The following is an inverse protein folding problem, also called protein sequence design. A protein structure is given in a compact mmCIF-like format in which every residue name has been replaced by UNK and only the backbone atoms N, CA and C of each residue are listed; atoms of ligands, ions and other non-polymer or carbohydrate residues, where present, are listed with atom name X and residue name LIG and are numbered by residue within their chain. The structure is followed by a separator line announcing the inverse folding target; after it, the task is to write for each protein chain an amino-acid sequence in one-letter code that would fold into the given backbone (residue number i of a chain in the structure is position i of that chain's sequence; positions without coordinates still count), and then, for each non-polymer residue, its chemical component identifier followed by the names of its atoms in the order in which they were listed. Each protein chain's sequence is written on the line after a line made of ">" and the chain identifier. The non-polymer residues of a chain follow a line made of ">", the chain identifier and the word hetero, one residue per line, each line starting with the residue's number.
data_IF_750334328645
#
_entry.id   IF_750334328645
#
_cell.length_a   1.000
_cell.length_b   1.000
_cell.length_c   1.000
_cell.angle_alpha   90.00
_cell.angle_beta   90.00
_cell.angle_gamma   90.00
#
_symmetry.space_group_name_H-M   'P 1'
#
loop_
_entity.id
_entity.type
_entity.pdbx_description
1 polymer ?
#
# COMPACT_ATOMS: atom_id res chain seq x y z
N UNK A 1 -23.14 -20.82 -30.44
CA UNK A 1 -21.38 -21.54 -30.24
C UNK A 1 -20.88 -19.82 -30.29
N UNK A 2 -21.30 -18.96 -29.34
CA UNK A 2 -20.90 -17.73 -29.03
C UNK A 2 -19.18 -17.35 -28.78
N UNK A 3 -18.63 -17.01 -29.74
CA UNK A 3 -17.20 -17.11 -29.41
C UNK A 3 -16.89 -16.01 -27.95
N UNK A 4 -16.34 -16.36 -27.00
CA UNK A 4 -16.37 -15.32 -25.77
C UNK A 4 -14.77 -14.39 -26.45
N UNK A 5 -15.28 -13.32 -26.94
CA UNK A 5 -13.79 -12.89 -27.17
C UNK A 5 -13.34 -12.05 -26.09
N UNK A 6 -11.76 -12.73 -25.99
CA UNK A 6 -10.78 -12.50 -24.68
C UNK A 6 -10.59 -10.99 -24.72
N UNK A 7 -11.21 -10.50 -23.69
CA UNK A 7 -11.14 -8.90 -23.45
C UNK A 7 -10.01 -9.07 -22.59
N UNK A 8 -8.72 -8.97 -22.97
CA UNK A 8 -7.40 -8.40 -22.62
C UNK A 8 -8.00 -7.25 -21.62
N UNK A 9 -7.80 -7.68 -20.13
CA UNK A 9 -8.61 -6.75 -19.53
C UNK A 9 -7.49 -5.87 -19.31
N UNK A 10 -7.40 -4.52 -19.48
CA UNK A 10 -6.24 -3.97 -19.32
C UNK A 10 -5.91 -3.13 -17.78
N UNK A 11 -4.58 -3.45 -17.15
CA UNK A 11 -5.02 -3.04 -16.01
C UNK A 11 -4.99 -1.81 -15.17
N UNK A 12 -5.31 -2.00 -14.23
CA UNK A 12 -5.90 -0.21 -13.69
C UNK A 12 -4.63 0.91 -13.98
N UNK A 13 -5.45 1.85 -14.39
CA UNK A 13 -5.16 3.24 -15.52
C UNK A 13 -3.71 3.67 -14.07
N UNK A 14 -2.69 4.06 -14.09
CA UNK A 14 -1.54 4.82 -13.61
C UNK A 14 -2.22 5.98 -13.21
N UNK A 15 -2.07 6.72 -11.95
CA UNK A 15 -2.58 7.81 -12.09
C UNK A 15 -2.32 9.19 -13.19
N UNK A 16 -1.34 8.72 -13.64
CA UNK A 16 -0.78 9.95 -14.99
C UNK A 16 -2.01 9.97 -16.07
N UNK A 17 -2.16 8.26 -16.56
CA UNK A 17 -2.80 8.18 -17.49
C UNK A 17 -4.45 8.49 -16.87
N UNK A 18 -5.00 9.01 -15.91
CA UNK A 18 -6.18 9.52 -15.46
C UNK A 18 -6.50 10.78 -15.33
N UNK A 19 -5.15 11.33 -15.29
CA UNK A 19 -5.40 13.22 -15.18
C UNK A 19 -6.20 13.36 -16.09
N UNK A 20 -5.70 13.14 -17.03
CA UNK A 20 -6.79 14.12 -18.59
C UNK A 20 -7.87 13.79 -18.86
N UNK A 21 -8.29 12.26 -18.59
CA UNK A 21 -9.65 11.99 -18.52
C UNK A 21 -10.30 12.50 -17.49
N UNK A 22 -9.37 12.81 -16.13
CA UNK A 22 -10.21 13.33 -14.86
C UNK A 22 -10.52 14.58 -15.35
N UNK A 23 -9.74 16.02 -15.80
CA UNK A 23 -9.75 17.33 -16.49
C UNK A 23 -10.95 17.11 -17.37
N UNK A 24 -11.04 17.20 -17.98
CA UNK A 24 -11.61 16.62 -19.50
C UNK A 24 -13.56 16.47 -18.71
N UNK A 25 -13.47 15.53 -17.88
CA UNK A 25 -15.15 15.28 -16.98
C UNK A 25 -15.54 16.66 -16.19
N UNK A 26 -14.45 17.18 -15.48
CA UNK A 26 -15.23 18.69 -14.95
C UNK A 26 -14.86 20.03 -15.75
N UNK A 27 -14.73 19.56 -16.83
CA UNK A 27 -14.38 20.96 -18.18
C UNK A 27 -15.70 21.81 -18.23
N UNK A 28 -16.82 21.59 -17.60
CA UNK A 28 -18.21 22.12 -18.05
C UNK A 28 -18.07 23.22 -16.68
N UNK A 29 -17.30 23.34 -15.87
CA UNK A 29 -16.90 24.59 -15.23
C UNK A 29 -18.15 24.50 -13.99
N UNK A 30 -18.72 23.36 -13.36
CA UNK A 30 -19.39 23.23 -12.43
C UNK A 30 -18.72 22.68 -11.56
N UNK A 31 -19.59 22.19 -10.23
CA UNK A 31 -19.05 21.95 -9.43
C UNK A 31 -19.28 20.16 -9.40
N UNK A 32 -17.88 19.38 -9.62
CA UNK A 32 -18.31 17.67 -9.34
C UNK A 32 -17.95 16.91 -7.73
N UNK A 33 -18.52 16.31 -7.54
CA UNK A 33 -18.55 15.15 -6.31
C UNK A 33 -17.41 14.46 -6.82
N UNK A 34 -16.48 14.59 -5.62
CA UNK A 34 -15.51 13.22 -5.88
C UNK A 34 -15.41 12.03 -6.25
N UNK A 35 -16.85 11.58 -5.54
CA UNK A 35 -17.42 10.13 -5.85
C UNK A 35 -17.79 9.73 -7.19
N UNK A 36 -18.68 10.98 -7.14
CA UNK A 36 -19.46 10.84 -8.74
C UNK A 36 -18.38 10.79 -9.81
N UNK A 37 -17.08 11.65 -9.67
CA UNK A 37 -15.98 11.69 -10.82
C UNK A 37 -15.45 10.31 -10.36
N UNK A 38 -15.46 9.40 -9.96
CA UNK A 38 -14.56 8.22 -9.71
C UNK A 38 -15.41 7.60 -10.54
N UNK A 39 -17.11 7.35 -10.25
CA UNK A 39 -17.87 6.44 -10.67
C UNK A 39 -17.73 6.67 -12.43
N UNK A 40 -17.26 7.61 -12.63
CA UNK A 40 -17.58 8.24 -14.30
C UNK A 40 -16.40 7.67 -14.93
N UNK A 41 -14.78 7.97 -14.27
CA UNK A 41 -13.99 7.68 -14.71
C UNK A 41 -13.80 5.74 -15.09
N UNK A 42 -14.69 5.16 -13.68
CA UNK A 42 -14.39 3.45 -13.32
C UNK A 42 -14.61 3.23 -14.98
N UNK A 43 -16.25 3.79 -15.28
CA UNK A 43 -17.02 3.55 -16.88
C UNK A 43 -16.20 4.05 -17.95
N UNK A 44 -15.29 5.06 -17.79
CA UNK A 44 -14.71 5.78 -18.82
C UNK A 44 -13.52 4.29 -18.78
N UNK A 45 -12.91 3.62 -18.01
CA UNK A 45 -11.89 3.12 -18.44
C UNK A 45 -12.42 1.57 -18.32
N UNK A 46 -13.46 1.05 -18.32
CA UNK A 46 -14.26 -0.04 -18.39
C UNK A 46 -13.70 -0.88 -17.36
N UNK A 47 -13.24 -0.93 -16.22
CA UNK A 47 -13.10 -1.12 -15.25
C UNK A 47 -14.00 -2.30 -14.83
N UNK A 48 -13.18 -3.49 -14.43
CA UNK A 48 -14.03 -5.15 -14.08
C UNK A 48 -14.77 -4.74 -12.71
N UNK A 49 -15.67 -5.23 -11.58
CA UNK A 49 -15.60 -5.37 -10.49
C UNK A 49 -14.70 -5.88 -9.61
N UNK A 50 -13.63 -6.74 -10.08
CA UNK A 50 -12.61 -7.03 -9.11
C UNK A 50 -11.44 -5.84 -9.18
N UNK A 51 -11.34 -5.46 -10.65
CA UNK A 51 -10.22 -4.23 -10.57
C UNK A 51 -10.90 -3.41 -9.62
N UNK A 52 -12.12 -3.03 -9.52
CA UNK A 52 -13.02 -1.78 -8.70
C UNK A 52 -12.77 -1.79 -7.50
N UNK A 53 -12.83 -3.05 -6.51
CA UNK A 53 -12.46 -3.83 -5.32
C UNK A 53 -11.23 -4.35 -5.45
N UNK A 54 -10.22 -4.38 -5.97
CA UNK A 54 -8.75 -4.70 -5.85
C UNK A 54 -8.47 -3.59 -4.74
N UNK A 55 -7.93 -3.48 -3.49
CA UNK A 55 -7.04 -2.73 -2.77
C UNK A 55 -5.55 -2.42 -2.75
N UNK A 56 -5.23 -1.62 -2.03
CA UNK A 56 -3.63 -1.39 -1.60
C UNK A 56 -3.41 -2.47 -0.43
N UNK A 57 -1.81 -2.68 -0.60
CA UNK A 57 -1.53 -3.87 0.88
C UNK A 57 -2.00 -3.77 1.76
N UNK A 58 -2.17 -2.51 1.74
CA UNK A 58 -3.18 -2.08 3.88
C UNK A 58 -4.54 -2.30 4.05
N UNK A 59 -5.06 -2.65 2.40
CA UNK A 59 -6.34 -3.10 2.87
C UNK A 59 -7.60 -1.57 3.00
N UNK A 60 -6.84 -0.41 3.36
CA UNK A 60 -7.88 0.39 3.82
C UNK A 60 -8.28 1.59 2.52
N UNK A 61 -7.93 1.28 1.37
CA UNK A 61 -8.60 1.94 0.28
C UNK A 61 -8.16 0.76 -1.11
N UNK A 62 -8.70 1.08 -2.27
CA UNK A 62 -8.92 0.16 -3.11
C UNK A 62 -7.52 1.11 -4.01
N UNK A 63 -7.35 0.55 -5.02
CA UNK A 63 -6.06 1.04 -5.66
C UNK A 63 -6.76 2.18 -6.83
N UNK A 64 -8.14 2.20 -7.33
CA UNK A 64 -8.58 3.08 -8.21
C UNK A 64 -8.71 4.06 -7.70
N UNK A 65 -9.55 4.21 -6.52
CA UNK A 65 -9.36 5.24 -5.66
C UNK A 65 -8.40 6.24 -5.29
N UNK A 66 -7.39 5.87 -5.00
CA UNK A 66 -5.74 6.10 -4.72
C UNK A 66 -5.28 6.81 -6.02
N UNK A 67 -5.36 6.00 -6.61
CA UNK A 67 -5.04 6.75 -8.07
C UNK A 67 -5.30 7.56 -8.53
N UNK A 68 -6.66 7.81 -8.55
CA UNK A 68 -7.80 8.97 -8.96
C UNK A 68 -7.30 10.16 -8.21
N UNK A 69 -7.75 9.70 -6.92
CA UNK A 69 -7.10 11.00 -5.53
C UNK A 69 -5.70 11.54 -6.04
N UNK A 70 -4.87 10.57 -6.05
CA UNK A 70 -3.79 11.47 -6.77
C UNK A 70 -3.10 11.89 -7.60
N UNK A 71 -4.64 11.54 -8.74
CA UNK A 71 -4.47 12.64 -10.31
C UNK A 71 -4.89 13.85 -9.42
N UNK A 72 -6.13 13.60 -9.05
CA UNK A 72 -7.07 15.14 -8.14
C UNK A 72 -5.54 16.37 -8.15
N UNK A 73 -5.32 15.37 -6.66
CA UNK A 73 -3.93 16.35 -5.78
C UNK A 73 -2.96 16.82 -6.82
N UNK A 74 -2.48 16.29 -7.60
CA UNK A 74 -1.56 16.63 -8.86
C UNK A 74 -2.22 17.66 -9.66
N UNK A 75 -3.07 17.67 -10.57
CA UNK A 75 -4.02 18.34 -10.99
C UNK A 75 -4.25 19.77 -10.13
N UNK A 76 -4.47 19.80 -8.91
CA UNK A 76 -4.97 20.82 -7.90
C UNK A 76 -3.27 21.47 -7.66
N UNK A 77 -2.69 20.48 -7.49
CA UNK A 77 -1.01 21.23 -7.01
C UNK A 77 -0.61 22.34 -8.88
N UNK A 78 -1.03 21.63 -9.84
CA UNK A 78 -0.40 22.37 -10.87
C UNK A 78 -1.97 23.73 -10.93
N UNK A 79 -2.21 24.04 -9.87
CA UNK A 79 -3.64 25.00 -10.50
C UNK A 79 -4.75 25.13 -11.34
N UNK A 80 -4.81 23.29 -11.56
CA UNK A 80 -5.88 22.79 -13.23
C UNK A 80 -7.11 22.86 -12.43
N UNK A 81 -7.47 22.22 -11.42
CA UNK A 81 -8.65 21.85 -10.47
C UNK A 81 -8.37 23.15 -9.19
N UNK A 82 -9.64 23.11 -8.65
CA UNK A 82 -9.75 23.90 -7.46
C UNK A 82 -10.69 22.90 -6.56
N UNK A 83 -10.59 23.35 -5.25
CA UNK A 83 -11.59 22.80 -4.44
C UNK A 83 -12.91 23.80 -3.57
N UNK A 84 -13.91 24.16 -3.87
CA UNK A 84 -14.48 25.10 -3.77
C UNK A 84 -15.32 24.47 -2.20
N UNK A 85 -15.27 23.42 -1.84
CA UNK A 85 -15.86 22.96 -0.71
C UNK A 85 -15.36 21.31 -0.45
N UNK A 86 -15.28 21.05 0.87
CA UNK A 86 -14.95 19.79 1.17
C UNK A 86 -15.39 18.38 0.02
N UNK A 87 -15.14 17.78 -0.68
CA UNK A 87 -15.25 16.53 -1.49
C UNK A 87 -15.94 16.96 -2.49
N UNK A 88 -15.55 17.83 -3.32
CA UNK A 88 -16.08 18.84 -4.62
C UNK A 88 -14.50 19.31 -5.41
N UNK A 89 -14.93 18.99 -6.72
CA UNK A 89 -13.80 20.06 -7.30
C UNK A 89 -14.29 20.55 -8.59
N UNK A 90 -13.72 21.52 -9.27
CA UNK A 90 -13.82 22.42 -10.57
C UNK A 90 -12.93 22.73 -10.86
N UNK A 91 -13.20 22.62 -12.32
CA UNK A 91 -12.04 23.07 -13.06
C UNK A 91 -11.27 25.06 -13.03
N UNK A 92 -10.38 25.46 -13.54
CA UNK A 92 -9.70 26.31 -13.14
C UNK A 92 -9.71 27.25 -14.82
N UNK A 93 -9.86 28.57 -15.10
CA UNK A 93 -9.56 29.06 -16.13
C UNK A 93 -8.30 28.49 -17.13
N UNK A 94 -7.29 27.67 -15.94
CA UNK A 94 -6.01 27.45 -16.13
C UNK A 94 -6.50 25.87 -16.75
N UNK A 95 -6.92 25.54 -16.16
CA UNK A 95 -7.74 23.92 -16.93
C UNK A 95 -7.92 23.89 -18.01
N UNK A 96 -8.89 25.28 -18.19
CA UNK A 96 -9.39 25.07 -19.13
C UNK A 96 -8.57 25.24 -20.55
N UNK A 97 -7.51 26.35 -20.20
CA UNK A 97 -6.56 26.44 -20.99
C UNK A 97 -5.48 25.44 -21.33
N UNK A 98 -5.35 24.75 -20.41
CA UNK A 98 -4.88 22.88 -20.49
C UNK A 98 -5.78 22.70 -21.40
N UNK A 99 -6.57 22.18 -21.50
CA UNK A 99 -8.03 21.66 -22.57
C UNK A 99 -7.82 22.08 -23.76
N UNK A 100 -7.87 23.84 -23.98
CA UNK A 100 -8.16 24.17 -25.03
C UNK A 100 -6.17 23.69 -26.20
N UNK A 101 -5.11 23.29 -25.72
CA UNK A 101 -4.12 23.26 -25.96
C UNK A 101 -4.10 21.64 -26.85
N UNK A 102 -5.09 21.11 -26.60
CA UNK A 102 -5.35 19.83 -27.09
C UNK A 102 -4.68 18.71 -26.60
N UNK A 103 -3.57 18.39 -25.19
CA UNK A 103 -2.55 17.43 -25.25
C UNK A 103 -3.47 16.08 -24.93
N UNK A 104 -2.33 15.50 -25.82
CA UNK A 104 -2.27 13.80 -25.55
C UNK A 104 -2.26 13.29 -24.82
N UNK A 105 -1.58 13.76 -23.36
CA UNK A 105 -1.68 13.62 -21.84
C UNK A 105 -1.46 14.06 -20.63
N UNK A 106 -1.12 13.67 -20.07
CA UNK A 106 -0.76 14.94 -18.70
C UNK A 106 -0.48 14.08 -17.66
N UNK A 107 1.12 14.38 -17.58
CA UNK A 107 2.16 13.63 -16.69
C UNK A 107 2.37 14.41 -15.53
N UNK A 108 2.98 13.71 -15.05
CA UNK A 108 3.93 14.82 -14.03
C UNK A 108 5.44 15.63 -14.85
N UNK A 109 5.89 15.49 -15.73
CA UNK A 109 6.65 16.26 -16.24
C UNK A 109 5.90 17.76 -16.87
N UNK A 110 4.44 17.17 -17.17
CA UNK A 110 3.83 18.26 -18.18
C UNK A 110 3.45 18.97 -17.12
N UNK A 111 3.19 18.76 -16.14
CA UNK A 111 2.93 20.20 -14.92
C UNK A 111 3.57 20.70 -14.54
N UNK A 112 5.14 19.36 -14.46
CA UNK A 112 6.28 20.52 -14.13
C UNK A 112 6.52 22.06 -14.63
N UNK A 113 5.76 22.27 -16.09
CA UNK A 113 5.57 23.64 -16.57
C UNK A 113 4.95 24.30 -15.46
N UNK A 114 4.39 24.07 -14.11
CA UNK A 114 3.86 25.06 -13.25
C UNK A 114 4.77 25.39 -12.36
N UNK A 115 4.85 26.69 -11.79
CA UNK A 115 5.88 26.59 -10.45
C UNK A 115 5.20 26.02 -9.14
N UNK A 116 3.76 26.27 -9.33
CA UNK A 116 2.93 25.73 -7.77
C UNK A 116 3.46 24.36 -7.86
N UNK A 117 3.63 23.61 -8.65
CA UNK A 117 3.81 21.85 -8.76
C UNK A 117 5.22 21.65 -8.50
N UNK A 118 6.10 22.52 -9.48
CA UNK A 118 7.29 22.32 -8.77
C UNK A 118 7.92 22.39 -7.47
N UNK A 119 7.36 23.33 -6.87
CA UNK A 119 7.92 24.08 -5.62
C UNK A 119 6.57 22.94 -4.65
N UNK A 120 5.70 22.76 -5.07
CA UNK A 120 5.03 21.25 -4.39
C UNK A 120 6.65 19.82 -4.42
N UNK A 121 6.52 19.43 -5.48
CA UNK A 121 7.75 18.36 -6.20
C UNK A 121 9.08 18.61 -5.12
N UNK A 122 9.56 19.88 -5.20
CA UNK A 122 10.86 20.03 -4.62
C UNK A 122 10.67 20.15 -2.95
N UNK A 123 9.37 21.03 -2.48
CA UNK A 123 9.41 19.98 -0.69
C UNK A 123 8.90 18.45 -0.74
N UNK A 124 9.04 18.01 -1.08
CA UNK A 124 8.93 16.51 -1.03
C UNK A 124 10.19 15.49 -1.28
N UNK A 125 10.92 16.41 -2.24
CA UNK A 125 11.69 15.86 -2.28
C UNK A 125 13.50 16.42 -1.05
N UNK A 126 13.29 17.65 -0.81
CA UNK A 126 13.65 18.03 0.43
C UNK A 126 13.64 17.63 1.88
N UNK A 127 12.60 16.86 2.32
CA UNK A 127 12.15 15.82 3.12
C UNK A 127 13.05 14.47 3.05
N UNK A 128 12.80 13.95 1.63
CA UNK A 128 13.64 12.86 1.54
C UNK A 128 14.82 12.18 1.10
N UNK A 129 15.93 13.12 1.51
CA UNK A 129 17.59 13.07 1.46
C UNK A 129 17.70 12.35 2.72
N UNK A 130 17.40 10.80 2.29
CA UNK A 130 18.22 9.74 2.94
C UNK A 130 18.09 8.72 1.94
N UNK A 131 19.31 8.15 1.48
CA UNK A 131 19.71 7.18 0.42
C UNK A 131 18.41 6.49 0.10
N UNK A 132 18.23 6.57 -0.95
CA UNK A 132 17.68 5.53 -2.24
C UNK A 132 17.90 5.77 -3.55
N UNK A 133 19.39 5.67 -3.69
CA UNK A 133 19.32 5.32 -5.56
C UNK A 133 19.61 4.08 -5.55
N UNK A 134 18.67 3.56 -6.32
CA UNK A 134 18.68 2.40 -7.34
C UNK A 134 17.18 1.77 -6.98
N UNK A 135 16.39 2.41 -7.36
CA UNK A 135 14.88 1.33 -8.24
C UNK A 135 14.48 2.37 -9.03
N UNK A 136 14.47 3.13 -10.24
CA UNK A 136 14.05 4.33 -10.76
C UNK A 136 13.03 3.51 -11.42
N UNK A 137 13.08 2.50 -12.21
CA UNK A 137 12.27 1.95 -13.26
C UNK A 137 11.04 1.89 -12.97
N UNK A 138 10.66 1.12 -12.07
CA UNK A 138 9.19 0.99 -11.85
C UNK A 138 8.17 1.81 -11.17
N UNK A 139 8.87 2.97 -10.90
CA UNK A 139 8.56 4.16 -9.55
C UNK A 139 7.54 5.36 -10.16
N UNK A 140 7.57 5.38 -11.54
CA UNK A 140 7.23 6.39 -12.39
C UNK A 140 5.52 6.35 -12.31
N UNK A 141 5.05 4.95 -12.45
CA UNK A 141 3.52 4.96 -12.27
C UNK A 141 2.81 4.63 -11.34
N UNK A 142 3.34 4.60 -9.96
CA UNK A 142 3.49 4.81 -9.00
C UNK A 142 2.85 5.49 -8.27
N UNK A 143 1.80 5.53 -7.32
CA UNK A 143 1.65 6.72 -6.64
C UNK A 143 2.77 6.74 -5.23
N UNK A 144 2.45 7.98 -4.70
CA UNK A 144 3.83 7.29 -3.27
C UNK A 144 2.85 6.84 -2.34
N UNK A 145 1.52 6.82 -2.33
CA UNK A 145 1.25 5.48 -1.06
C UNK A 145 1.42 4.11 -1.63
N UNK A 146 1.30 3.96 -3.11
CA UNK A 146 1.70 2.77 -3.28
C UNK A 146 3.14 2.32 -3.48
N UNK A 147 4.09 3.15 -3.35
CA UNK A 147 5.45 2.86 -3.00
C UNK A 147 5.69 2.99 -2.21
N UNK A 148 5.12 3.88 -0.91
CA UNK A 148 5.13 3.57 0.65
C UNK A 148 4.73 2.15 1.10
N UNK A 149 3.67 1.31 0.31
CA UNK A 149 3.05 0.43 1.34
C UNK A 149 3.86 -1.03 0.29
N UNK A 150 4.25 -0.69 -0.49
CA UNK A 150 4.95 -1.69 -1.42
C UNK A 150 6.57 -1.54 -1.03
N UNK A 151 6.86 -0.41 -0.67
CA UNK A 151 8.70 -0.89 0.14
C UNK A 151 8.04 -1.21 1.68
N UNK A 152 7.17 -1.17 2.58
CA UNK A 152 7.65 -1.79 4.24
C UNK A 152 7.00 -2.89 3.51
N UNK A 153 6.20 -3.42 2.87
CA UNK A 153 6.17 -4.89 2.27
C UNK A 153 7.14 -5.72 1.88
N UNK A 154 8.69 -5.45 1.13
CA UNK A 154 9.33 -5.53 0.54
C UNK A 154 10.10 -5.76 1.77
N UNK A 155 10.71 -4.65 2.61
CA UNK A 155 11.45 -4.59 3.98
C UNK A 155 10.55 -5.37 5.08
N UNK A 156 9.67 -5.78 5.29
CA UNK A 156 8.71 -6.98 6.05
C UNK A 156 9.26 -8.16 5.62
N UNK A 157 9.38 -8.56 4.21
CA UNK A 157 9.38 -10.11 3.70
C UNK A 157 10.88 -10.18 3.70
N UNK A 158 11.84 -8.88 3.69
CA UNK A 158 13.30 -9.46 3.84
C UNK A 158 13.54 -9.99 5.07
N UNK A 159 12.91 -9.15 5.90
CA UNK A 159 12.87 -9.11 7.70
C UNK A 159 12.57 -10.69 8.28
N UNK A 160 11.36 -11.24 7.61
CA UNK A 160 10.65 -12.24 7.98
C UNK A 160 11.62 -13.21 7.51
N UNK A 161 12.43 -13.39 5.93
CA UNK A 161 13.53 -14.06 5.40
C UNK A 161 14.28 -14.28 6.36
N UNK A 162 15.16 -13.17 6.70
CA UNK A 162 15.99 -13.01 7.53
C UNK A 162 16.26 -13.81 8.99
N UNK A 163 15.58 -13.72 9.68
CA UNK A 163 14.60 -14.21 10.83
C UNK A 163 14.40 -15.29 10.90
N UNK A 164 13.96 -15.70 9.93
CA UNK A 164 13.53 -17.36 9.23
C UNK A 164 14.73 -18.18 8.82
N UNK A 165 15.67 -17.87 8.19
CA UNK A 165 17.42 -18.05 8.07
C UNK A 165 18.12 -17.84 9.39
N UNK A 166 17.83 -17.05 10.26
CA UNK A 166 18.29 -17.14 11.53
C UNK A 166 18.29 -18.32 12.68
N UNK A 167 16.49 -18.61 12.66
CA UNK A 167 16.25 -19.52 13.13
C UNK A 167 16.50 -20.57 12.55
N UNK A 168 16.65 -21.12 11.68
CA UNK A 168 17.23 -22.06 10.89
C UNK A 168 18.67 -22.69 10.71
N UNK A 169 19.51 -21.91 11.23
CA UNK A 169 21.08 -21.82 11.19
C UNK A 169 20.84 -21.98 12.88
N UNK A 170 20.08 -21.58 13.77
CA UNK A 170 20.35 -21.60 14.75
C UNK A 170 20.66 -22.90 16.01
N UNK A 171 21.34 -23.23 16.86
CA UNK A 171 20.93 -24.74 17.48
C UNK A 171 19.64 -25.00 17.57
N UNK A 172 19.19 -26.14 17.96
CA UNK A 172 17.93 -26.86 18.36
C UNK A 172 17.66 -26.27 19.78
N UNK A 173 18.70 -25.86 20.67
CA UNK A 173 17.70 -25.32 21.95
C UNK A 173 17.85 -23.58 22.06
N UNK A 174 18.33 -23.51 21.16
CA UNK A 174 18.23 -22.03 20.46
C UNK A 174 16.84 -21.56 20.02
N UNK A 175 15.93 -22.52 18.98
CA UNK A 175 15.16 -22.94 18.49
C UNK A 175 14.23 -23.51 19.55
N UNK A 176 14.18 -24.29 20.17
CA UNK A 176 13.19 -23.98 21.55
C UNK A 176 12.87 -23.43 22.20
N UNK A 177 14.04 -22.45 22.76
CA UNK A 177 14.17 -21.40 23.62
C UNK A 177 13.17 -20.25 23.06
N UNK A 178 12.95 -19.96 21.78
CA UNK A 178 12.28 -19.05 20.85
C UNK A 178 11.14 -19.21 20.48
N UNK A 179 10.60 -20.84 20.45
CA UNK A 179 9.35 -21.48 20.14
C UNK A 179 8.07 -21.28 21.88
N UNK A 180 8.72 -21.14 22.89
CA UNK A 180 8.85 -21.26 24.42
C UNK A 180 8.48 -19.75 24.52
N UNK A 181 9.27 -18.67 23.89
CA UNK A 181 9.28 -17.52 24.51
C UNK A 181 7.91 -16.16 23.99
N UNK A 182 7.95 -17.12 22.10
CA UNK A 182 7.04 -16.97 21.80
C UNK A 182 5.48 -16.93 21.92
N UNK A 183 5.22 -18.05 22.40
CA UNK A 183 4.16 -18.62 22.75
C UNK A 183 3.84 -17.84 24.39
N UNK A 184 4.77 -17.74 25.26
CA UNK A 184 4.61 -16.93 26.44
C UNK A 184 4.47 -15.76 26.02
N UNK A 185 4.76 -14.95 24.94
CA UNK A 185 4.76 -13.51 24.78
C UNK A 185 3.48 -12.95 24.27
N UNK A 186 3.17 -14.36 23.32
CA UNK A 186 1.41 -13.99 22.55
C UNK A 186 0.39 -14.43 23.74
N UNK A 187 0.51 -15.11 25.37
CA UNK A 187 -0.08 -14.77 25.95
C UNK A 187 -0.68 -15.83 26.87
N UNK A 188 0.21 -17.47 26.05
CA UNK A 188 -0.10 -18.69 26.40
C UNK A 188 1.26 -18.43 28.34
N UNK A 189 0.48 -18.90 28.96
CA UNK A 189 1.41 -19.51 30.16
C UNK A 189 1.81 -18.37 30.97
N UNK A 190 1.62 -18.60 32.44
CA UNK A 190 2.05 -17.20 33.33
C UNK A 190 3.18 -16.55 33.08
N UNK A 191 4.40 -17.21 33.13
CA UNK A 191 5.77 -16.20 33.22
C UNK A 191 6.65 -17.08 32.56
N UNK A 192 7.52 -16.50 31.94
CA UNK A 192 8.97 -16.50 31.55
C UNK A 192 9.45 -17.92 32.72
N UNK A 193 9.53 -17.39 33.64
CA UNK A 193 10.41 -18.22 34.68
C UNK A 193 9.73 -19.67 35.51
N UNK A 194 8.16 -19.57 35.22
CA UNK A 194 7.47 -21.04 34.76
C UNK A 194 7.62 -21.76 33.38
N UNK A 195 7.60 -21.25 32.66
CA UNK A 195 7.60 -21.55 31.42
C UNK A 195 9.25 -22.42 31.10
N UNK A 196 10.48 -21.29 31.83
CA UNK A 196 11.89 -21.81 31.60
C UNK A 196 12.18 -22.71 32.24
N UNK A 197 11.80 -23.63 33.40
CA UNK A 197 11.95 -24.94 33.97
C UNK A 197 11.71 -26.00 33.30
N UNK A 198 11.20 -25.93 32.52
CA UNK A 198 10.75 -27.63 31.81
C UNK A 198 11.70 -27.38 30.34
N UNK A 199 12.50 -26.45 30.02
CA UNK A 199 13.57 -26.35 29.37
C UNK A 199 15.05 -27.06 29.08
N UNK A 200 14.88 -28.63 28.65
CA UNK A 200 16.17 -29.23 28.96
C UNK A 200 16.49 -30.39 30.11
N UNK A 201 15.67 -31.17 29.95
CA UNK A 201 16.35 -32.59 30.60
C UNK A 201 16.67 -33.59 30.00
N UNK A 202 17.98 -34.12 29.78
CA UNK A 202 17.77 -35.21 29.18
C UNK A 202 17.16 -36.28 29.92
N UNK A 203 15.78 -37.14 29.12
CA UNK A 203 15.72 -37.97 29.50
C UNK A 203 14.12 -37.93 29.87
N UNK A 204 13.28 -36.32 29.23
CA UNK A 204 12.03 -36.41 29.36
C UNK A 204 11.31 -36.47 28.35
N UNK A 205 11.91 -37.54 27.46
CA UNK A 205 10.54 -37.87 26.52
C UNK A 205 10.51 -37.33 25.03
N UNK A 206 11.67 -35.85 24.94
CA UNK A 206 11.64 -34.85 24.03
C UNK A 206 10.90 -34.10 24.00
N UNK A 207 10.04 -33.78 24.86
CA UNK A 207 9.67 -32.24 25.71
C UNK A 207 10.55 -31.30 26.07
N UNK A 208 10.36 -30.16 25.39
CA UNK A 208 10.93 -28.83 24.92
C UNK A 208 10.62 -27.82 25.92
N UNK A 209 9.09 -28.08 26.10
CA UNK A 209 8.94 -26.97 26.87
C UNK A 209 7.70 -27.25 27.39
N UNK A 210 7.35 -26.72 28.72
CA UNK A 210 5.70 -26.96 29.19
C UNK A 210 5.33 -25.17 29.44
N UNK A 211 3.59 -24.89 28.72
CA UNK A 211 3.20 -23.30 29.43
C UNK A 211 1.97 -24.34 29.80
N UNK A 212 1.69 -23.83 30.52
CA UNK A 212 0.69 -23.44 31.33
C UNK A 212 -0.77 -22.51 30.67
N UNK A 213 -1.80 -23.38 30.49
CA UNK A 213 -3.12 -22.49 29.55
C UNK A 213 -3.27 -21.39 30.58
N UNK A 214 -3.77 -21.79 31.64
CA UNK A 214 -4.30 -20.68 32.67
C UNK A 214 -3.66 -20.02 33.61
N UNK A 215 -3.81 -18.78 34.31
CA UNK A 215 -2.87 -18.77 35.67
C UNK A 215 -2.97 -19.58 36.42
N UNK A 216 -4.01 -20.68 36.99
CA UNK A 216 -4.39 -21.36 37.79
C UNK A 216 -3.38 -22.87 37.51
N UNK A 217 -2.66 -22.89 36.30
CA UNK A 217 -1.99 -23.97 35.82
C UNK A 217 -2.90 -25.31 36.15
N UNK A 218 -4.14 -25.42 35.54
CA UNK A 218 -5.09 -26.51 35.51
C UNK A 218 -4.66 -26.67 34.44
N UNK A 219 -4.31 -26.66 33.31
CA UNK A 219 -4.36 -27.38 32.01
C UNK A 219 -2.92 -26.92 31.31
N UNK A 220 -2.14 -28.00 31.19
CA UNK A 220 -0.98 -28.19 30.68
C UNK A 220 -0.65 -28.42 28.84
N UNK A 221 0.06 -27.01 28.39
CA UNK A 221 0.45 -27.62 27.23
C UNK A 221 2.05 -28.15 26.95
N UNK A 222 2.02 -29.12 26.85
CA UNK A 222 3.56 -30.14 26.28
C UNK A 222 4.12 -29.49 24.75
N UNK A 223 5.78 -28.84 25.04
CA UNK A 223 5.54 -28.46 23.63
C UNK A 223 6.83 -29.52 23.04
N UNK A 224 7.04 -29.74 21.36
CA UNK A 224 7.58 -30.14 21.27
C UNK A 224 8.28 -29.44 19.97
N UNK A 225 9.56 -28.83 19.52
CA UNK A 225 10.14 -28.40 18.67
C UNK A 225 10.81 -29.11 17.55
#
# INVERSE_FOLDING_TARGET
>A
KTERKDCIALPIPDYQTIMLPFLKQVSDGKEHRHRDTINTLARHFRLTDEELTEKLPSGRQTVFDNRVGWARTYLMKAGLIEYPRRGFCKITDRGLKVLSEQPQNITTEYLARFPEFLAFVKRSDAQSQSDVEQNSQHSENRTPSETLEYSYLSLRNELAQELLARLKNGSPEFFEKVVVELLVKMGYGGSMADAGKAVGRSGDGGIDGIIKEDRLGLDVIYIQA
#
